data_IF_093070541287
#
_entry.id   IF_093070541287
#
_cell.length_a   1.000
_cell.length_b   1.000
_cell.length_c   1.000
_cell.angle_alpha   90.00
_cell.angle_beta   90.00
_cell.angle_gamma   90.00
#
_symmetry.space_group_name_H-M   'P 1'
#
loop_
_entity.id
_entity.type
_entity.pdbx_description
1 polymer ?
#
# COMPACT_ATOMS: atom_id res chain seq x y z
N UNK A 1 -18.10 6.20 10.43
CA UNK A 1 -16.96 5.33 10.19
C UNK A 1 -16.27 5.62 11.42
N UNK A 2 -15.20 6.12 12.13
CA UNK A 2 -14.81 6.29 13.36
C UNK A 2 -14.78 5.03 13.99
N UNK A 3 -16.27 4.82 14.37
CA UNK A 3 -17.21 3.97 15.58
C UNK A 3 -16.83 2.48 14.81
N UNK A 4 -16.48 2.38 13.48
CA UNK A 4 -16.93 0.81 13.03
C UNK A 4 -15.36 0.69 13.41
N UNK A 5 -14.49 1.48 12.66
CA UNK A 5 -12.72 1.16 12.52
C UNK A 5 -12.42 1.09 14.22
N UNK A 6 -13.17 1.55 15.30
CA UNK A 6 -12.73 1.74 16.62
C UNK A 6 -12.65 0.51 17.41
N UNK A 7 -14.04 -0.45 16.94
CA UNK A 7 -14.88 -2.26 17.38
C UNK A 7 -14.15 -3.11 16.80
N UNK A 8 -13.63 -2.72 15.22
CA UNK A 8 -12.95 -3.93 14.68
C UNK A 8 -11.45 -3.07 13.67
N UNK A 9 -10.83 -4.24 13.47
CA UNK A 9 -9.79 -3.89 12.56
C UNK A 9 -9.98 -3.95 11.25
N UNK A 10 -11.28 -3.07 10.90
CA UNK A 10 -11.65 -2.56 9.62
C UNK A 10 -10.67 -1.06 9.15
N UNK A 11 -10.51 -1.22 8.25
CA UNK A 11 -10.14 0.23 7.23
C UNK A 11 -11.20 0.67 6.50
N UNK A 12 -11.84 1.88 6.91
CA UNK A 12 -13.08 2.16 6.63
C UNK A 12 -12.61 3.68 5.75
N UNK A 13 -13.20 3.93 4.04
CA UNK A 13 -12.68 4.90 3.50
C UNK A 13 -14.33 5.44 3.25
N UNK A 14 -13.94 7.08 3.86
CA UNK A 14 -15.30 8.19 3.30
C UNK A 14 -14.95 8.54 2.84
N UNK A 15 -15.66 9.06 1.61
CA UNK A 15 -16.14 9.98 0.38
C UNK A 15 -16.80 10.91 0.59
N UNK A 16 -16.82 12.10 0.79
CA UNK A 16 -17.65 13.61 1.18
C UNK A 16 -18.64 13.71 0.13
N UNK A 17 -19.82 13.33 0.21
CA UNK A 17 -21.17 13.90 -1.22
C UNK A 17 -20.94 15.21 -1.70
N UNK A 18 -20.42 16.37 -0.87
CA UNK A 18 -20.50 17.68 -0.78
C UNK A 18 -19.26 17.58 -1.50
N UNK A 19 -17.80 17.65 -0.90
CA UNK A 19 -16.83 18.21 -1.46
C UNK A 19 -15.76 17.26 -2.24
N UNK A 20 -16.05 15.66 -1.89
CA UNK A 20 -15.62 15.33 -2.73
C UNK A 20 -14.21 14.69 -2.02
N UNK A 21 -14.34 14.82 -0.81
CA UNK A 21 -12.88 14.39 -0.10
C UNK A 21 -13.24 13.68 1.14
N UNK A 22 -11.36 12.68 0.32
CA UNK A 22 -11.36 11.08 0.85
C UNK A 22 -10.53 11.25 2.11
N UNK A 23 -11.02 10.36 3.05
CA UNK A 23 -10.58 10.29 4.39
C UNK A 23 -10.37 8.34 4.82
N UNK A 24 -9.34 8.53 5.21
CA UNK A 24 -9.19 6.88 5.93
C UNK A 24 -9.63 6.82 7.69
N UNK A 25 -10.12 6.40 8.15
CA UNK A 25 -10.76 5.86 9.30
C UNK A 25 -10.86 4.54 9.39
N UNK A 26 -9.69 4.04 10.44
CA UNK A 26 -8.15 3.14 10.91
C UNK A 26 -7.99 3.57 12.70
N UNK A 27 -8.16 2.70 13.60
CA UNK A 27 -7.28 2.65 15.00
C UNK A 27 -8.40 3.91 15.81
N UNK A 28 -9.51 4.34 15.39
CA UNK A 28 -10.43 5.67 15.94
C UNK A 28 -9.32 6.91 15.18
N UNK A 29 -9.06 6.65 14.48
CA UNK A 29 -8.45 8.22 14.01
C UNK A 29 -9.20 8.23 12.42
N UNK A 30 -9.03 9.70 12.47
CA UNK A 30 -9.77 9.62 10.19
C UNK A 30 -8.46 10.70 10.13
N UNK A 31 -8.24 10.74 9.12
CA UNK A 31 -7.34 11.04 8.56
C UNK A 31 -7.69 11.43 6.94
N UNK A 32 -7.56 12.74 6.42
CA UNK A 32 -7.58 13.06 4.91
C UNK A 32 -6.54 12.93 4.26
N UNK A 33 -6.54 12.36 2.92
CA UNK A 33 -5.78 12.17 2.23
C UNK A 33 -6.03 12.33 1.15
N UNK A 34 -5.12 12.76 -0.16
CA UNK A 34 -5.52 12.99 -1.61
C UNK A 34 -5.22 11.15 -2.02
N UNK A 35 -5.63 11.03 -3.49
CA UNK A 35 -5.48 10.09 -4.11
C UNK A 35 -4.44 9.36 -4.17
N UNK A 36 -3.40 9.85 -4.63
CA UNK A 36 -2.00 9.14 -4.44
C UNK A 36 -1.82 8.67 -2.99
N UNK A 37 -1.73 9.20 -2.38
CA UNK A 37 -1.71 8.51 -0.52
C UNK A 37 -2.84 7.66 -0.51
N UNK A 38 -3.93 7.57 -0.83
CA UNK A 38 -4.99 6.58 -1.10
C UNK A 38 -4.18 5.68 -1.64
N UNK A 39 -4.04 5.72 -2.69
CA UNK A 39 -3.50 4.20 -3.70
C UNK A 39 -2.39 4.01 -2.99
N UNK A 40 -1.18 4.55 -2.43
CA UNK A 40 0.36 3.96 -1.77
C UNK A 40 -0.47 3.25 -0.59
N UNK A 41 -1.42 3.70 0.57
CA UNK A 41 -2.09 3.19 1.44
C UNK A 41 -2.55 1.62 0.79
N UNK A 42 -3.25 1.83 0.02
CA UNK A 42 -4.19 0.02 -0.25
C UNK A 42 -3.36 -0.42 -1.01
N UNK A 43 -2.34 -0.20 -1.71
CA UNK A 43 -1.18 -0.87 -2.52
C UNK A 43 0.14 -1.43 -1.16
N UNK A 44 0.01 -1.04 -0.21
CA UNK A 44 0.76 -1.20 1.03
C UNK A 44 -0.11 -2.10 2.26
N UNK A 45 -1.02 -1.78 2.33
CA UNK A 45 -2.36 -2.69 3.25
C UNK A 45 -2.61 -4.16 2.22
N UNK A 46 -3.28 -3.94 1.18
CA UNK A 46 -3.41 -5.07 0.11
C UNK A 46 -2.46 -6.40 -0.46
N UNK A 47 -1.42 -5.94 0.41
CA UNK A 47 -0.22 -6.56 -0.92
C UNK A 47 -0.38 -7.01 -2.11
N UNK A 48 -0.86 -5.67 -2.53
CA UNK A 48 -1.22 -5.74 -4.44
C UNK A 48 0.43 -5.19 -4.69
N UNK A 49 0.91 -6.62 -4.91
CA UNK A 49 2.44 -6.14 -5.70
C UNK A 49 2.37 -6.21 -6.96
N UNK A 50 2.24 -4.05 -6.91
CA UNK A 50 2.43 -3.66 -8.09
C UNK A 50 3.79 -3.82 -7.91
N UNK A 51 4.65 -3.87 -8.96
CA UNK A 51 6.19 -3.78 -9.08
C UNK A 51 6.98 -2.57 -9.50
N UNK A 52 6.41 -1.46 -8.88
CA UNK A 52 6.76 -0.34 -8.81
C UNK A 52 8.37 0.16 -7.85
N UNK A 53 9.08 0.76 -8.55
CA UNK A 53 10.16 0.67 -8.49
C UNK A 53 10.73 2.19 -7.50
N UNK A 54 9.81 2.34 -6.48
CA UNK A 54 9.47 3.92 -6.21
C UNK A 54 10.02 3.62 -4.39
N UNK A 55 10.49 4.60 -3.71
CA UNK A 55 10.60 4.61 -2.65
C UNK A 55 9.67 4.45 -1.36
N UNK A 56 9.89 3.25 -0.75
CA UNK A 56 8.37 3.11 0.21
C UNK A 56 7.81 4.35 0.78
N UNK A 57 6.82 4.59 0.53
CA UNK A 57 6.26 5.88 1.38
C UNK A 57 6.22 5.72 2.95
N UNK A 58 6.56 6.82 3.92
CA UNK A 58 7.10 6.38 5.03
C UNK A 58 5.68 7.29 5.53
N UNK A 59 4.66 6.41 6.12
CA UNK A 59 3.04 6.61 6.22
C UNK A 59 3.11 6.62 7.81
N UNK A 60 3.63 7.93 8.32
CA UNK A 60 3.67 8.20 9.94
C UNK A 60 2.68 7.91 10.75
N UNK A 61 1.47 8.25 9.84
CA UNK A 61 -0.05 7.65 10.45
C UNK A 61 -0.11 5.80 10.26
N UNK A 62 0.49 5.35 10.04
CA UNK A 62 0.49 3.64 9.73
C UNK A 62 0.97 3.20 10.97
N UNK A 63 0.30 2.27 11.59
CA UNK A 63 1.04 1.65 12.65
C UNK A 63 2.29 0.83 12.51
N UNK A 64 2.97 0.98 13.26
CA UNK A 64 4.47 0.17 13.21
C UNK A 64 4.59 -1.05 13.06
N UNK A 65 4.03 -1.35 13.77
CA UNK A 65 3.74 -3.10 13.78
C UNK A 65 3.19 -3.68 12.31
N UNK A 66 2.31 -2.80 11.24
CA UNK A 66 2.04 -3.28 10.13
C UNK A 66 3.36 -3.45 9.53
N UNK A 67 4.21 -1.97 9.90
CA UNK A 67 5.52 -1.79 9.02
C UNK A 67 6.40 -2.90 9.08
N UNK A 68 6.69 -3.60 10.62
CA UNK A 68 7.06 -4.49 10.59
C UNK A 68 7.49 -5.71 10.19
N UNK A 69 5.43 -5.91 10.33
CA UNK A 69 5.12 -7.10 9.87
C UNK A 69 5.77 -7.71 8.55
N UNK A 70 5.48 -6.17 7.69
CA UNK A 70 5.52 -5.94 6.21
C UNK A 70 6.94 -6.71 6.24
N UNK A 71 8.01 -6.05 6.69
CA UNK A 71 9.18 -5.97 6.86
C UNK A 71 9.85 -7.54 7.17
N UNK A 72 9.15 -7.74 7.74
CA UNK A 72 9.36 -9.76 8.43
C UNK A 72 8.68 -10.59 6.99
N UNK A 73 7.67 -10.33 6.37
CA UNK A 73 6.75 -11.12 5.34
C UNK A 73 7.41 -10.95 4.04
N UNK A 74 8.88 -10.46 3.87
CA UNK A 74 8.88 -9.48 2.92
C UNK A 74 9.98 -10.05 2.52
N UNK A 75 11.14 -10.44 3.64
CA UNK A 75 12.67 -10.89 3.42
C UNK A 75 12.66 -11.69 3.21
N UNK A 76 12.44 -12.31 2.34
CA UNK A 76 13.05 -13.94 1.72
C UNK A 76 12.82 -13.24 0.14
N UNK A 77 12.14 -12.16 -0.52
CA UNK A 77 12.32 -12.18 -1.96
C UNK A 77 13.23 -11.08 -2.50
N UNK A 78 14.76 -11.81 -2.36
CA UNK A 78 16.05 -11.17 -2.82
C UNK A 78 15.37 -10.24 -4.09
N UNK A 79 15.87 -8.66 -4.29
CA UNK A 79 16.05 -8.21 -5.50
C UNK A 79 16.44 -8.42 -6.48
N UNK A 80 17.33 -9.74 -6.51
CA UNK A 80 18.87 -10.04 -7.18
C UNK A 80 17.72 -11.19 -8.24
N UNK A 81 16.75 -11.69 -7.84
CA UNK A 81 15.58 -13.18 -8.24
C UNK A 81 14.29 -12.18 -9.29
N UNK A 82 14.10 -11.07 -8.76
CA UNK A 82 13.32 -10.32 -9.50
C UNK A 82 14.10 -9.64 -10.73
N UNK A 83 15.56 -9.43 -10.72
CA UNK A 83 16.28 -8.92 -12.01
C UNK A 83 16.89 -9.79 -12.60
N UNK A 84 16.88 -10.55 -12.44
CA UNK A 84 16.86 -11.88 -12.93
C UNK A 84 16.06 -12.18 -14.24
N UNK A 85 14.90 -12.11 -13.92
CA UNK A 85 13.82 -12.41 -15.05
C UNK A 85 13.02 -11.48 -15.81
N UNK A 86 14.02 -10.66 -15.66
CA UNK A 86 13.83 -9.11 -16.59
C UNK A 86 14.56 -9.19 -17.51
N UNK A 87 15.65 -9.98 -17.95
CA UNK A 87 16.77 -10.03 -18.98
C UNK A 87 16.48 -11.58 -20.31
N UNK A 88 15.15 -11.73 -19.79
CA UNK A 88 15.47 -13.04 -20.65
C UNK A 88 14.05 -12.77 -21.96
N UNK A 89 13.40 -12.03 -21.55
CA UNK A 89 12.16 -11.90 -22.68
C UNK A 89 12.27 -10.51 -24.06
N UNK A 90 13.57 -10.10 -24.15
CA UNK A 90 13.44 -8.95 -25.15
C UNK A 90 15.03 -9.87 -26.02
N UNK A 91 14.90 -10.68 -26.67
CA UNK A 91 15.33 -10.98 -27.67
C UNK A 91 15.54 -12.42 -28.43
N UNK A 92 14.34 -12.40 -29.29
CA UNK A 92 13.76 -13.59 -30.40
C UNK A 92 12.92 -13.19 -31.47
N UNK A 93 13.10 -12.10 -32.06
CA UNK A 93 12.47 -11.37 -33.42
C UNK A 93 13.62 -11.30 -34.17
N UNK A 94 13.69 -11.97 -34.88
CA UNK A 94 14.85 -11.77 -35.80
C UNK A 94 15.32 -13.39 -36.93
N UNK A 95 14.86 -13.38 -37.86
CA UNK A 95 15.08 -13.80 -39.53
C UNK A 95 13.78 -15.31 -39.76
#
# INVERSE_FOLDING_TARGET
>A
AVGISEITDSITIVVSEETGSISIAQESKLTLVDEKTLREFLELVIQIKVASTEPKPEFSFINPEINKKLEDDFSDVSIADVLKNKQKSEGEEDE
#
